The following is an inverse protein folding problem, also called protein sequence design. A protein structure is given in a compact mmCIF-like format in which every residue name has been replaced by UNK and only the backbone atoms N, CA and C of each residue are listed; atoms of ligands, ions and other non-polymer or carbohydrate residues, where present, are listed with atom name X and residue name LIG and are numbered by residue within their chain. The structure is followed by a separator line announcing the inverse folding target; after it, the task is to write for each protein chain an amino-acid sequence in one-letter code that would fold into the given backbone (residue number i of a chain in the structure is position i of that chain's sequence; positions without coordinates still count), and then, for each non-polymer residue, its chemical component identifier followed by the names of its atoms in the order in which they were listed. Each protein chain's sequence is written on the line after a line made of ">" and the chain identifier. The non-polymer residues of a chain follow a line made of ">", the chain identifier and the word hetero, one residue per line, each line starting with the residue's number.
data_IF_954745007379
#
_entry.id   IF_954745007379
#
_cell.length_a   1.000
_cell.length_b   1.000
_cell.length_c   1.000
_cell.angle_alpha   90.00
_cell.angle_beta   90.00
_cell.angle_gamma   90.00
#
_symmetry.space_group_name_H-M   'P 1'
#
loop_
_entity.id
_entity.type
_entity.pdbx_description
1 polymer ?
#
# COMPACT_ATOMS: atom_id res chain seq x y z
N UNK A 1 13.63 23.49 7.35
CA UNK A 1 11.82 23.34 8.04
C UNK A 1 11.71 21.61 7.29
N UNK A 2 11.21 20.73 7.99
CA UNK A 2 10.82 19.76 7.69
C UNK A 2 9.33 19.37 7.44
N UNK A 3 8.91 19.42 6.40
CA UNK A 3 7.64 19.68 5.69
C UNK A 3 7.10 17.79 5.21
N UNK A 4 6.13 17.51 6.14
CA UNK A 4 5.61 16.37 6.43
C UNK A 4 4.51 16.19 4.99
N UNK A 5 4.75 16.16 3.89
CA UNK A 5 3.46 15.85 2.93
C UNK A 5 2.42 15.35 3.75
N UNK A 6 1.22 15.55 3.84
CA UNK A 6 -0.07 14.60 3.82
C UNK A 6 -0.96 14.99 3.52
N UNK A 7 -1.71 14.06 1.85
CA UNK A 7 -2.27 14.67 0.76
C UNK A 7 -3.31 13.60 0.88
N UNK A 8 -4.81 13.24 1.43
CA UNK A 8 -5.58 12.79 1.26
C UNK A 8 -5.69 12.43 -0.50
N UNK A 9 -6.56 11.35 -0.55
CA UNK A 9 -7.31 11.14 -2.20
C UNK A 9 -8.19 12.43 -3.06
N UNK A 10 -8.40 12.82 -1.61
CA UNK A 10 -9.19 14.30 -1.90
C UNK A 10 -8.81 15.43 -2.46
N UNK A 11 -7.76 15.44 -2.77
CA UNK A 11 -6.93 16.38 -3.10
C UNK A 11 -6.65 16.65 -4.84
N UNK A 12 -7.31 15.41 -5.81
CA UNK A 12 -6.97 15.60 -6.82
C UNK A 12 -8.30 16.37 -7.44
N UNK A 13 -9.26 16.97 -6.43
CA UNK A 13 -9.77 17.85 -7.09
C UNK A 13 -9.82 19.40 -6.95
N UNK A 14 -9.28 20.09 -8.20
CA UNK A 14 -9.17 21.18 -8.04
C UNK A 14 -8.84 22.32 -7.06
N UNK A 15 -8.83 21.94 -5.55
CA UNK A 15 -9.15 23.09 -4.62
C UNK A 15 -8.05 23.46 -3.63
N UNK A 16 -6.51 22.72 -3.68
CA UNK A 16 -5.52 22.61 -2.90
C UNK A 16 -4.42 22.90 -3.20
N UNK A 17 -4.07 23.35 -4.52
CA UNK A 17 -3.08 24.00 -4.79
C UNK A 17 -2.91 24.99 -4.00
N UNK A 18 -4.05 25.91 -3.49
CA UNK A 18 -4.00 27.17 -2.38
C UNK A 18 -3.33 27.08 -1.17
N UNK A 19 -2.63 26.05 -0.52
CA UNK A 19 -1.67 25.86 0.87
C UNK A 19 -0.43 25.99 0.17
N UNK A 20 -0.23 25.70 -1.29
CA UNK A 20 1.35 25.35 -1.60
C UNK A 20 1.91 26.56 -2.26
N UNK A 21 0.82 28.00 -2.67
CA UNK A 21 1.15 29.07 -3.24
C UNK A 21 1.33 30.64 -2.19
N UNK A 22 1.02 29.32 -0.54
CA UNK A 22 1.56 30.39 0.70
C UNK A 22 3.15 30.44 1.50
N UNK A 23 3.12 29.43 0.61
CA UNK A 23 4.61 28.77 1.16
C UNK A 23 5.90 29.00 0.23
N UNK A 24 6.83 29.74 0.10
CA UNK A 24 7.91 29.61 -0.63
C UNK A 24 8.80 28.55 -0.82
N UNK A 25 8.14 27.53 -1.43
CA UNK A 25 8.84 26.07 -1.61
C UNK A 25 10.62 25.80 -1.77
N UNK A 26 11.07 27.20 -2.27
CA UNK A 26 12.35 27.37 -2.35
C UNK A 26 13.87 27.46 -1.38
N UNK A 27 12.80 27.74 -0.22
CA UNK A 27 13.48 27.92 1.43
C UNK A 27 13.43 26.14 1.90
N UNK A 28 12.96 25.68 1.48
CA UNK A 28 12.74 24.39 1.91
C UNK A 28 14.25 23.38 1.41
N UNK A 29 15.18 23.12 2.66
CA UNK A 29 16.47 22.22 2.39
C UNK A 29 15.56 21.06 2.04
N UNK A 30 14.91 20.08 2.86
CA UNK A 30 14.93 18.93 3.50
C UNK A 30 13.28 18.01 3.61
N UNK A 31 12.85 17.38 2.55
CA UNK A 31 11.80 16.62 1.95
C UNK A 31 12.59 15.41 2.98
N UNK A 32 11.38 14.77 4.10
CA UNK A 32 11.60 13.56 4.20
C UNK A 32 9.75 12.81 4.20
N UNK A 33 10.00 11.07 3.45
CA UNK A 33 8.78 10.62 2.93
C UNK A 33 8.48 9.81 3.87
N UNK A 34 7.90 9.68 4.82
CA UNK A 34 7.56 9.01 5.72
C UNK A 34 7.37 7.03 5.17
N UNK A 35 6.60 7.11 4.78
CA UNK A 35 5.92 5.79 3.81
C UNK A 35 5.30 6.02 2.41
N UNK A 36 5.22 5.18 1.86
CA UNK A 36 4.81 4.70 0.09
C UNK A 36 3.33 5.13 0.34
N UNK A 37 2.40 4.75 0.69
CA UNK A 37 0.79 5.26 0.75
C UNK A 37 0.43 6.73 0.14
N UNK A 38 -0.20 6.61 -0.91
CA UNK A 38 -0.55 7.63 -2.35
C UNK A 38 -0.73 8.61 -0.90
N UNK A 39 -1.48 8.61 -0.28
CA UNK A 39 -1.60 10.01 0.98
C UNK A 39 -0.48 10.86 1.57
N UNK A 40 0.87 10.07 0.97
CA UNK A 40 2.11 10.61 1.68
C UNK A 40 2.96 10.52 0.70
N UNK A 41 2.84 9.94 -0.54
CA UNK A 41 3.73 9.85 -1.20
C UNK A 41 3.09 10.42 -2.79
N UNK A 42 1.99 10.51 -2.97
CA UNK A 42 1.49 10.31 -4.70
C UNK A 42 1.50 11.74 -4.87
N UNK A 43 1.89 12.87 -4.13
CA UNK A 43 2.10 14.12 -4.94
C UNK A 43 3.95 14.69 -4.96
N UNK A 44 4.42 13.94 -4.67
CA UNK A 44 5.67 13.70 -4.74
C UNK A 44 6.26 14.15 -6.21
N UNK A 45 5.87 13.33 -7.32
CA UNK A 45 6.82 13.92 -8.76
C UNK A 45 6.10 15.24 -8.81
N UNK A 46 4.97 15.80 -9.05
CA UNK A 46 4.54 16.69 -9.26
C UNK A 46 5.27 18.06 -8.50
N UNK A 47 5.03 17.76 -7.08
CA UNK A 47 6.25 18.65 -6.10
C UNK A 47 7.96 18.78 -6.82
N UNK A 48 8.01 17.84 -7.21
CA UNK A 48 9.41 17.82 -7.62
C UNK A 48 9.97 18.24 -9.12
N UNK A 49 8.77 18.25 -10.07
CA UNK A 49 9.13 18.12 -11.26
C UNK A 49 8.02 19.87 -11.55
N UNK A 50 7.03 20.49 -10.37
CA UNK A 50 6.40 21.25 -11.49
C UNK A 50 6.25 22.81 -10.22
N UNK A 51 7.41 22.51 -9.24
CA UNK A 51 7.37 23.38 -8.09
C UNK A 51 9.27 24.33 -8.49
N UNK A 52 9.02 24.98 -7.34
CA UNK A 52 10.37 25.91 -7.04
C UNK A 52 11.48 24.91 -6.11
N UNK A 53 11.00 23.90 -5.46
CA UNK A 53 11.39 22.88 -4.77
C UNK A 53 13.22 22.63 -5.45
N UNK A 54 13.97 22.90 -4.74
CA UNK A 54 15.57 22.70 -4.39
C UNK A 54 16.04 22.05 -3.64
N UNK A 55 15.58 21.51 -2.66
CA UNK A 55 15.96 20.87 -1.51
C UNK A 55 16.23 19.13 -1.41
N UNK A 56 16.47 18.56 -0.75
CA UNK A 56 16.84 16.67 -0.66
C UNK A 56 16.19 16.16 -0.27
N UNK A 57 15.62 15.23 -0.76
CA UNK A 57 14.53 14.29 -0.83
C UNK A 57 15.09 12.85 -0.30
N UNK A 58 14.49 12.52 1.01
CA UNK A 58 14.88 11.11 1.19
C UNK A 58 13.71 10.25 2.07
N UNK A 59 13.96 8.98 1.45
CA UNK A 59 13.22 7.52 2.00
C UNK A 59 14.07 6.32 2.07
N UNK A 60 13.39 5.85 2.46
CA UNK A 60 13.74 4.78 2.99
C UNK A 60 13.86 3.43 1.51
N UNK A 61 14.90 2.78 1.32
CA UNK A 61 14.90 2.05 -0.29
C UNK A 61 14.21 1.13 -0.14
N UNK A 62 13.06 0.17 0.91
CA UNK A 62 11.65 -0.49 0.34
C UNK A 62 10.95 0.55 0.15
N UNK A 63 10.53 1.75 0.97
CA UNK A 63 9.76 2.87 0.54
C UNK A 63 9.55 3.34 -1.21
N UNK A 64 11.04 3.61 -1.77
CA UNK A 64 11.02 3.88 -3.19
C UNK A 64 10.77 3.05 -3.85
N UNK A 65 10.92 1.83 -4.02
CA UNK A 65 10.55 0.51 -4.49
C UNK A 65 9.20 0.03 -4.72
N UNK A 66 8.70 0.73 -3.83
CA UNK A 66 7.15 0.73 -3.56
C UNK A 66 6.69 1.45 -4.33
N UNK A 67 7.11 2.50 -4.48
CA UNK A 67 6.78 3.98 -4.59
C UNK A 67 6.60 3.96 -6.04
N UNK A 68 7.86 3.70 -6.80
CA UNK A 68 7.76 3.53 -8.13
C UNK A 68 6.30 2.82 -8.60
N UNK A 69 5.87 1.31 -7.82
CA UNK A 69 4.59 0.65 -8.51
C UNK A 69 3.85 1.00 -8.49
N UNK A 70 3.48 1.69 -6.71
CA UNK A 70 2.46 2.23 -6.80
C UNK A 70 1.67 3.63 -7.51
N UNK A 71 2.88 4.28 -7.92
CA UNK A 71 2.33 5.72 -8.35
C UNK A 71 2.14 5.30 -9.94
N UNK A 72 2.94 3.97 -10.94
CA UNK A 72 2.88 4.09 -12.33
C UNK A 72 1.14 2.98 -12.38
N UNK A 73 1.16 2.62 -11.57
CA UNK A 73 -0.35 1.54 -10.97
C UNK A 73 -1.66 2.90 -11.18
N UNK A 74 -1.15 4.15 -10.37
CA UNK A 74 -2.37 4.91 -9.97
C UNK A 74 -2.19 5.84 -11.71
N UNK A 75 -0.76 6.15 -12.28
CA UNK A 75 -1.30 6.63 -13.64
C UNK A 75 -1.96 5.89 -14.44
N UNK A 76 -1.59 4.59 -14.36
CA UNK A 76 -2.35 3.89 -15.32
C UNK A 76 -3.97 3.80 -15.19
N UNK A 77 -4.94 3.90 -14.21
CA UNK A 77 -5.79 3.75 -13.37
C UNK A 77 -6.30 5.30 -14.08
N UNK A 78 -5.99 6.48 -13.79
CA UNK A 78 -6.49 8.13 -13.77
C UNK A 78 -6.25 8.25 -15.67
N UNK A 79 -6.32 7.35 -16.21
CA UNK A 79 -6.64 7.42 -17.94
C UNK A 79 -7.32 7.66 -18.17
N UNK A 80 -8.59 8.07 -17.39
CA UNK A 80 -10.21 8.11 -18.06
C UNK A 80 -10.08 9.65 -17.85
N UNK A 81 -9.69 10.56 -17.96
CA UNK A 81 -10.14 12.20 -17.81
C UNK A 81 -8.05 12.69 -18.18
N UNK A 82 -7.98 13.03 -19.46
CA UNK A 82 -6.28 13.33 -19.63
C UNK A 82 -6.28 15.05 -19.07
N UNK A 83 -7.51 15.57 -18.88
CA UNK A 83 -7.29 17.49 -18.13
C UNK A 83 -6.81 16.85 -16.54
N UNK A 84 -7.12 16.56 -15.84
CA UNK A 84 -6.84 16.34 -14.38
C UNK A 84 -5.61 15.51 -14.14
N UNK A 85 -5.01 15.25 -14.90
CA UNK A 85 -3.50 14.53 -14.91
C UNK A 85 -2.27 15.45 -14.62
N UNK A 86 -1.90 15.29 -13.26
CA UNK A 86 -0.71 16.56 -12.40
C UNK A 86 0.75 16.05 -12.80
N UNK A 87 0.64 14.93 -13.18
CA UNK A 87 2.16 14.36 -13.69
C UNK A 87 1.93 13.16 -14.35
N UNK A 88 3.01 12.79 -15.44
CA UNK A 88 3.15 11.81 -16.33
C UNK A 88 4.05 10.45 -15.62
N UNK A 89 4.26 9.13 -16.09
CA UNK A 89 5.36 8.36 -15.83
C UNK A 89 6.97 8.76 -15.77
N UNK A 90 7.03 10.03 -16.56
CA UNK A 90 8.32 10.21 -16.87
C UNK A 90 8.55 11.07 -15.88
N UNK A 91 7.77 11.86 -15.34
CA UNK A 91 7.74 12.68 -14.00
C UNK A 91 8.28 11.96 -12.83
N UNK A 92 7.30 10.53 -12.69
CA UNK A 92 7.94 9.47 -11.49
C UNK A 92 9.43 9.17 -11.71
N UNK A 93 9.84 8.88 -13.42
CA UNK A 93 11.48 8.42 -13.74
C UNK A 93 12.22 9.10 -13.07
N UNK A 94 11.99 10.37 -13.23
CA UNK A 94 12.91 11.59 -12.86
C UNK A 94 12.86 12.14 -11.36
N UNK A 95 11.35 11.90 -10.65
CA UNK A 95 11.22 11.95 -9.00
C UNK A 95 12.45 10.98 -8.18
N UNK A 96 12.58 9.74 -8.97
CA UNK A 96 13.31 8.75 -8.51
C UNK A 96 14.78 9.00 -8.30
N UNK A 97 15.33 9.37 -9.99
CA UNK A 97 17.01 10.44 -9.39
C UNK A 97 17.18 11.07 -8.16
N UNK A 98 15.97 11.89 -8.07
CA UNK A 98 16.23 12.78 -7.10
C UNK A 98 16.25 12.22 -5.46
N UNK A 99 15.60 11.03 -5.63
CA UNK A 99 15.25 10.80 -4.12
C UNK A 99 16.56 9.66 -3.38
N UNK A 100 17.03 10.64 -2.59
CA UNK A 100 18.00 9.91 -1.70
C UNK A 100 17.60 8.71 -0.87
N UNK A 101 18.71 7.89 -0.45
CA UNK A 101 17.52 6.44 0.14
C UNK A 101 18.63 6.52 1.96
N UNK A 102 17.55 6.60 2.68
CA UNK A 102 18.52 6.40 4.22
C UNK A 102 17.98 4.94 4.63
N UNK A 103 18.94 4.75 5.30
CA UNK A 103 18.88 3.01 6.29
C UNK A 103 18.08 3.19 7.49
N UNK A 104 17.49 2.04 7.56
CA UNK A 104 17.25 1.68 9.09
C UNK A 104 17.96 2.36 10.43
N UNK A 105 17.67 3.05 11.08
CA UNK A 105 18.38 3.82 12.65
C UNK A 105 19.44 4.55 12.08
N UNK A 106 19.27 5.90 11.08
CA UNK A 106 20.22 6.67 10.97
C UNK A 106 19.60 7.36 11.70
N UNK A 107 20.36 8.13 12.94
CA UNK A 107 19.77 8.69 13.64
C UNK A 107 19.83 10.45 12.99
N UNK A 108 19.13 11.54 12.75
CA UNK A 108 19.02 12.65 12.44
C UNK A 108 18.54 13.03 14.14
N UNK A 109 19.70 13.91 14.72
CA UNK A 109 19.51 14.62 16.20
C UNK A 109 19.11 15.85 15.87
N UNK A 110 18.14 16.44 16.56
CA UNK A 110 17.13 17.50 17.07
C UNK A 110 15.84 17.44 16.48
N UNK A 111 15.33 16.60 15.39
CA UNK A 111 13.63 16.71 15.08
C UNK A 111 13.02 15.40 15.04
N UNK A 112 12.26 15.43 15.83
CA UNK A 112 11.08 14.12 15.36
C UNK A 112 9.89 14.30 15.30
N UNK A 113 9.65 13.66 14.39
CA UNK A 113 8.10 13.88 13.51
C UNK A 113 7.62 12.83 13.45
N UNK A 114 6.23 12.74 13.94
CA UNK A 114 5.47 11.49 14.67
C UNK A 114 4.08 11.75 14.09
N UNK A 115 3.34 10.27 13.65
CA UNK A 115 2.39 10.47 12.95
C UNK A 115 0.98 10.37 13.98
N UNK A 116 -0.23 11.24 14.23
CA UNK A 116 -1.20 11.07 15.18
C UNK A 116 -2.58 10.82 14.84
N UNK A 117 -2.73 9.90 13.72
CA UNK A 117 -3.42 9.47 13.16
C UNK A 117 -4.20 8.66 14.47
N UNK A 118 -3.63 7.72 15.40
CA UNK A 118 -4.39 7.04 16.14
C UNK A 118 -3.72 7.22 17.43
N UNK A 119 -3.55 8.57 17.65
CA UNK A 119 -2.39 8.49 19.47
C UNK A 119 -3.30 9.22 21.06
N UNK A 120 -4.92 8.88 19.93
CA UNK A 120 -6.18 8.45 21.09
C UNK A 120 -6.91 7.49 21.35
N UNK A 121 -6.44 6.50 20.28
CA UNK A 121 -7.04 5.40 20.25
C UNK A 121 -6.16 4.04 21.01
N UNK A 122 -6.77 3.44 21.81
CA UNK A 122 -6.57 2.09 22.48
C UNK A 122 -6.55 0.80 20.91
N UNK A 123 -5.79 0.42 20.67
CA UNK A 123 -6.00 -0.59 20.15
C UNK A 123 -6.12 -2.19 20.59
N UNK A 124 -7.15 -2.76 20.57
CA UNK A 124 -7.14 -4.04 20.90
C UNK A 124 -5.92 -5.03 20.26
N UNK A 125 -5.79 -5.49 20.99
CA UNK A 125 -4.77 -6.76 20.73
C UNK A 125 -4.90 -7.31 19.91
N UNK A 126 -3.61 -7.34 19.31
CA UNK A 126 -3.33 -8.36 17.34
C UNK A 126 -4.65 -9.30 18.04
N UNK A 127 -4.15 -10.80 18.09
CA UNK A 127 -4.55 -11.69 18.34
C UNK A 127 -6.50 -12.10 18.46
N UNK A 128 -6.70 -10.77 19.54
CA UNK A 128 -8.14 -10.44 19.77
C UNK A 128 -8.80 -10.13 17.72
N UNK A 129 -7.94 -9.35 17.03
CA UNK A 129 -8.45 -8.83 16.15
C UNK A 129 -7.99 -9.58 15.07
N UNK A 130 -7.39 -10.07 15.24
CA UNK A 130 -7.06 -11.54 13.95
C UNK A 130 -8.39 -12.65 14.25
N UNK A 131 -8.22 -12.80 15.19
CA UNK A 131 -9.42 -14.21 15.69
C UNK A 131 -10.77 -13.33 15.53
N UNK A 132 -11.27 -12.10 15.72
CA UNK A 132 -12.55 -11.48 15.19
C UNK A 132 -13.18 -11.37 13.75
N UNK A 133 -11.75 -11.15 12.85
CA UNK A 133 -11.50 -11.03 11.62
C UNK A 133 -11.74 -12.39 10.84
N UNK A 134 -11.10 -13.59 11.40
CA UNK A 134 -11.33 -14.74 10.36
C UNK A 134 -12.53 -15.32 11.12
N UNK A 135 -13.14 -15.13 12.09
CA UNK A 135 -14.29 -15.62 12.71
C UNK A 135 -15.81 -14.76 11.66
N UNK A 136 -15.64 -13.57 11.80
CA UNK A 136 -16.50 -13.26 10.61
C UNK A 136 -16.13 -13.60 8.88
N UNK A 137 -15.32 -14.19 8.80
CA UNK A 137 -14.95 -14.84 7.45
C UNK A 137 -15.69 -15.86 7.20
N UNK A 138 -15.01 -17.05 8.51
CA UNK A 138 -15.64 -18.43 8.57
C UNK A 138 -16.89 -18.62 8.78
N UNK A 139 -17.63 -17.59 9.38
CA UNK A 139 -18.81 -18.00 9.36
C UNK A 139 -19.83 -17.12 8.63
N UNK A 140 -19.12 -16.69 7.58
CA UNK A 140 -20.19 -15.82 5.92
C UNK A 140 -20.22 -17.13 5.20
N UNK A 141 -18.68 -17.94 5.09
CA UNK A 141 -18.34 -18.72 4.32
C UNK A 141 -18.98 -20.22 4.58
N UNK A 142 -19.67 -20.23 5.80
CA UNK A 142 -19.94 -21.45 6.42
C UNK A 142 -21.00 -21.75 6.36
N UNK A 143 -21.92 -20.39 5.48
CA UNK A 143 -23.15 -20.10 5.93
C UNK A 143 -23.70 -20.41 3.70
N UNK A 144 -22.38 -20.38 3.34
CA UNK A 144 -22.41 -20.61 1.74
C UNK A 144 -22.21 -18.92 1.60
N UNK A 145 -22.25 -17.83 1.75
CA UNK A 145 -21.92 -16.59 1.66
C UNK A 145 -20.79 -16.15 0.62
N UNK A 146 -20.48 -15.01 0.44
CA UNK A 146 -18.80 -14.61 -0.35
C UNK A 146 -18.61 -13.57 0.78
N UNK A 147 -17.42 -13.56 0.34
CA UNK A 147 -16.24 -12.43 1.59
C UNK A 147 -15.59 -11.27 0.82
N UNK A 148 -16.27 -10.57 0.32
CA UNK A 148 -15.05 -9.07 -0.06
C UNK A 148 -14.21 -8.12 0.91
N UNK A 149 -13.02 -8.51 0.70
CA UNK A 149 -12.66 -7.69 1.33
C UNK A 149 -11.63 -6.21 0.44
N UNK A 150 -12.06 -5.13 0.59
CA UNK A 150 -11.44 -4.15 0.23
C UNK A 150 -9.84 -3.79 0.57
N UNK A 151 -8.80 -3.95 -0.31
CA UNK A 151 -7.98 -3.40 0.23
C UNK A 151 -6.64 -3.38 -0.80
N UNK A 152 -6.37 -2.13 -0.29
CA UNK A 152 -4.86 -1.90 -0.98
C UNK A 152 -3.77 -2.99 -1.54
N UNK A 153 -3.61 -2.91 -2.87
CA UNK A 153 -2.55 -3.83 -3.10
C UNK A 153 -1.39 -4.00 -2.72
N UNK A 154 -1.25 -2.92 -1.64
CA UNK A 154 0.14 -2.21 -0.98
C UNK A 154 -0.12 -2.51 0.47
N UNK A 155 0.47 -2.70 1.97
CA UNK A 155 0.36 -2.59 3.08
C UNK A 155 -0.52 -3.27 3.58
N UNK A 156 -1.28 -2.83 4.38
CA UNK A 156 -2.48 -3.78 5.01
C UNK A 156 -2.57 -5.14 4.42
N UNK A 157 -2.60 -4.97 2.93
CA UNK A 157 -3.07 -6.53 2.60
C UNK A 157 -2.39 -7.41 2.73
N UNK A 158 -0.34 -7.76 2.41
CA UNK A 158 -0.08 -8.13 2.46
C UNK A 158 -0.14 -9.02 4.38
N UNK A 159 -0.65 -8.35 5.21
CA UNK A 159 -0.63 -8.62 6.50
C UNK A 159 -1.75 -9.64 6.52
N UNK A 160 -3.29 -9.24 5.74
CA UNK A 160 -4.30 -10.26 5.87
C UNK A 160 -3.95 -11.04 4.91
N UNK A 161 -3.24 -10.97 3.80
CA UNK A 161 -2.89 -12.64 3.21
C UNK A 161 -2.60 -13.70 4.33
N UNK A 162 -1.28 -13.39 4.98
CA UNK A 162 -0.60 -14.20 5.64
C UNK A 162 -1.68 -14.39 6.96
N UNK A 163 -2.52 -13.78 7.27
CA UNK A 163 -3.37 -14.35 8.27
C UNK A 163 -4.32 -15.53 7.71
N UNK A 164 -4.95 -15.16 6.22
CA UNK A 164 -5.85 -15.90 5.84
C UNK A 164 -5.10 -17.39 5.49
N UNK A 165 -4.25 -17.09 4.94
CA UNK A 165 -2.99 -18.46 4.63
C UNK A 165 -2.91 -19.49 6.07
N UNK A 166 -2.52 -18.86 6.82
CA UNK A 166 -2.44 -19.70 7.58
C UNK A 166 -3.70 -20.11 9.00
N UNK A 167 -4.73 -18.99 8.32
CA UNK A 167 -6.09 -19.74 8.99
C UNK A 167 -6.60 -20.60 8.31
N UNK A 168 -6.19 -21.08 6.65
CA UNK A 168 -6.71 -21.72 5.63
C UNK A 168 -5.74 -23.23 6.34
N UNK A 169 -4.61 -23.19 6.32
CA UNK A 169 -4.05 -24.46 6.61
C UNK A 169 -4.65 -24.83 7.86
N UNK A 170 -4.89 -24.24 9.26
CA UNK A 170 -5.60 -24.83 10.20
C UNK A 170 -6.69 -25.28 10.10
N UNK A 171 -7.32 -25.22 8.85
CA UNK A 171 -8.49 -25.52 8.62
C UNK A 171 -9.07 -26.56 7.59
N UNK A 172 -8.80 -27.49 7.67
CA UNK A 172 -9.25 -28.26 6.32
C UNK A 172 -10.11 -28.74 5.53
N UNK A 173 -11.74 -28.12 6.71
CA UNK A 173 -12.66 -27.90 5.91
C UNK A 173 -13.10 -27.00 4.83
N UNK A 174 -12.22 -25.53 4.98
CA UNK A 174 -12.02 -24.04 4.49
C UNK A 174 -11.17 -24.80 2.95
N UNK A 175 -10.37 -25.56 2.95
CA UNK A 175 -9.39 -25.92 2.01
C UNK A 175 -10.54 -26.05 0.42
N UNK A 176 -11.97 -26.38 0.45
CA UNK A 176 -12.59 -26.31 -0.57
C UNK A 176 -13.29 -24.71 -1.13
N UNK A 177 -12.79 -23.87 -0.40
CA UNK A 177 -13.34 -22.77 -0.26
C UNK A 177 -11.84 -22.25 -1.38
N UNK A 178 -12.47 -20.98 -2.31
CA UNK A 178 -11.03 -20.26 -2.59
C UNK A 178 -11.06 -19.11 -2.20
N UNK A 179 -9.82 -18.46 -2.34
CA UNK A 179 -9.46 -17.31 -1.79
C UNK A 179 -8.56 -16.38 -3.04
N UNK A 180 -9.67 -15.53 -3.42
CA UNK A 180 -8.85 -14.56 -4.50
C UNK A 180 -8.30 -13.53 -4.83
N UNK A 181 -7.44 -13.17 -4.80
CA UNK A 181 -6.46 -11.90 -4.88
C UNK A 181 -6.44 -11.37 -5.99
N UNK A 182 -7.67 -10.24 -6.25
CA UNK A 182 -7.88 -9.17 -7.23
C UNK A 182 -6.86 -7.85 -7.47
N UNK A 183 -5.79 -8.30 -8.31
CA UNK A 183 -4.65 -7.47 -7.99
C UNK A 183 -3.81 -7.68 -9.01
N UNK A 184 -3.55 -6.71 -10.42
CA UNK A 184 -2.58 -7.13 -11.57
C UNK A 184 -1.08 -6.62 -10.62
N UNK A 185 -0.95 -5.94 -9.53
CA UNK A 185 0.25 -5.58 -9.03
C UNK A 185 0.74 -6.48 -7.88
N UNK A 186 -0.59 -7.38 -7.62
CA UNK A 186 -0.57 -8.29 -6.81
C UNK A 186 1.67 -9.01 -6.90
N UNK A 187 1.79 -9.68 -7.73
CA UNK A 187 2.68 -10.48 -8.24
C UNK A 187 4.28 -9.64 -8.07
N UNK A 188 4.09 -8.16 -8.72
CA UNK A 188 5.44 -7.04 -8.19
C UNK A 188 5.56 -6.51 -6.72
N UNK A 189 4.36 -6.96 -6.43
CA UNK A 189 4.42 -6.18 -4.45
C UNK A 189 5.18 -7.25 -3.97
N UNK A 190 4.75 -8.45 -4.29
CA UNK A 190 5.63 -9.65 -3.93
C UNK A 190 6.92 -9.60 -3.97
N UNK A 191 6.95 -9.41 -4.99
CA UNK A 191 8.48 -9.41 -5.46
C UNK A 191 9.64 -8.43 -5.02
N UNK A 192 8.87 -7.26 -4.33
CA UNK A 192 9.27 -6.19 -3.43
C UNK A 192 9.63 -6.51 -1.76
N UNK A 193 8.59 -7.30 -1.65
CA UNK A 193 8.86 -7.85 0.08
C UNK A 193 9.73 -8.95 0.25
N UNK A 194 9.80 -9.58 -0.88
CA UNK A 194 10.39 -10.57 -0.78
C UNK A 194 12.01 -10.56 -0.58
N UNK A 195 12.18 -9.17 -1.77
CA UNK A 195 13.58 -8.93 -1.78
C UNK A 195 14.06 -7.83 -0.39
N UNK A 196 13.35 -7.75 0.25
CA UNK A 196 13.17 -6.53 1.21
C UNK A 196 13.17 -7.22 2.75
N UNK A 197 13.19 -8.58 3.00
CA UNK A 197 13.43 -9.55 4.13
C UNK A 197 13.27 -9.10 4.97
N UNK A 198 14.62 -8.38 4.96
CA UNK A 198 15.92 -7.94 6.02
C UNK A 198 15.25 -6.42 7.24
N UNK A 199 13.97 -5.77 6.52
CA UNK A 199 13.38 -4.96 7.03
C UNK A 199 12.43 -5.38 7.53
N UNK A 200 11.47 -6.82 7.57
CA UNK A 200 10.62 -6.96 8.52
C UNK A 200 10.91 -7.49 9.86
N UNK A 201 9.92 -7.82 10.66
CA UNK A 201 10.20 -8.22 12.07
C UNK A 201 10.69 -9.58 12.12
N UNK A 202 11.74 -9.65 12.79
CA UNK A 202 12.21 -10.46 13.27
C UNK A 202 11.22 -12.31 13.20
N UNK A 203 10.14 -12.30 13.64
CA UNK A 203 9.59 -13.65 13.49
C UNK A 203 9.59 -13.87 11.82
N UNK A 204 8.72 -13.00 10.90
CA UNK A 204 8.95 -13.31 8.96
C UNK A 204 10.74 -13.79 8.58
N UNK A 205 11.38 -13.10 9.33
CA UNK A 205 12.77 -13.36 9.24
C UNK A 205 13.03 -14.73 9.33
N UNK A 206 12.61 -15.22 10.37
CA UNK A 206 13.41 -16.51 10.90
C UNK A 206 12.82 -17.47 10.08
N UNK A 207 11.35 -17.41 9.72
CA UNK A 207 10.47 -18.38 9.21
C UNK A 207 10.84 -18.46 7.76
N UNK A 208 11.63 -17.19 7.13
CA UNK A 208 12.33 -17.68 5.29
C UNK A 208 12.93 -18.00 5.33
N UNK A 209 14.07 -18.52 6.75
CA UNK A 209 14.63 -19.49 6.18
C UNK A 209 14.18 -21.09 6.34
N UNK A 210 13.21 -21.13 6.87
CA UNK A 210 12.85 -22.58 6.33
C UNK A 210 11.47 -22.60 5.46
N UNK A 211 10.86 -21.67 5.13
CA UNK A 211 9.81 -21.46 4.10
C UNK A 211 9.62 -20.00 4.08
N UNK A 212 9.03 -19.60 2.26
CA UNK A 212 8.89 -18.35 2.25
C UNK A 212 7.23 -18.27 2.43
N UNK A 213 7.40 -17.25 3.79
CA UNK A 213 5.68 -16.63 4.06
C UNK A 213 4.86 -15.84 3.13
N UNK A 214 5.91 -15.30 1.85
CA UNK A 214 4.75 -14.85 0.50
C UNK A 214 4.40 -15.73 -0.15
N UNK A 215 4.83 -17.15 -0.64
CA UNK A 215 4.35 -18.31 -0.79
C UNK A 215 3.12 -18.93 -0.47
N UNK A 216 2.30 -18.14 -0.84
CA UNK A 216 0.53 -18.35 -0.10
C UNK A 216 0.07 -19.50 -1.09
N UNK A 217 -0.07 -20.59 -0.38
CA UNK A 217 -1.03 -21.52 -0.90
C UNK A 217 -2.43 -21.66 -1.06
N UNK A 218 -2.85 -21.14 -0.44
CA UNK A 218 -4.91 -21.03 -0.70
C UNK A 218 -5.28 -20.07 -1.16
N UNK A 219 -3.64 -18.98 -1.68
CA UNK A 219 -4.69 -18.19 -2.09
C UNK A 219 -4.18 -17.94 -3.55
N UNK A 220 -5.07 -17.82 -4.66
CA UNK A 220 -5.17 -17.56 -6.22
C UNK A 220 -5.28 -16.07 -6.64
N UNK A 221 -3.93 -15.90 -7.30
CA UNK A 221 -3.86 -14.32 -8.24
C UNK A 221 -5.68 -14.02 -8.92
N UNK A 222 -6.28 -13.50 -9.09
CA UNK A 222 -7.34 -13.12 -10.51
C UNK A 222 -6.68 -11.97 -10.86
N UNK A 223 -6.47 -12.17 -12.52
CA UNK A 223 -5.99 -11.47 -12.78
C UNK A 223 -7.41 -10.28 -13.84
N UNK A 224 -8.36 -11.06 -14.10
CA UNK A 224 -9.54 -10.65 -14.58
C UNK A 224 -10.59 -10.96 -14.14
N UNK A 225 -11.94 -10.70 -14.22
CA UNK A 225 -13.18 -10.66 -13.56
C UNK A 225 -13.77 -12.02 -14.18
N UNK A 226 -13.28 -11.80 -16.03
CA UNK A 226 -13.53 -13.14 -16.72
C UNK A 226 -12.90 -14.71 -16.28
N UNK A 227 -12.05 -14.60 -15.41
CA UNK A 227 -11.35 -15.82 -14.98
C UNK A 227 -12.29 -15.97 -13.90
N UNK A 228 -12.84 -15.35 -12.94
CA UNK A 228 -13.65 -15.39 -11.67
C UNK A 228 -15.12 -16.44 -11.92
N UNK A 229 -14.79 -17.64 -11.70
CA UNK A 229 -16.20 -18.53 -12.05
C UNK A 229 -17.05 -18.49 -10.78
N UNK A 230 -17.85 -17.97 -10.75
CA UNK A 230 -18.99 -17.06 -9.45
C UNK A 230 -19.71 -18.70 -8.75
N UNK A 231 -19.08 -19.45 -8.91
CA UNK A 231 -20.12 -20.51 -7.95
C UNK A 231 -19.45 -21.13 -6.80
N UNK A 232 -20.82 -20.63 -5.89
CA UNK A 232 -20.72 -21.08 -4.25
C UNK A 232 -19.64 -20.42 -3.95
N UNK A 233 -19.33 -20.31 -2.43
CA UNK A 233 -18.85 -19.59 -1.52
C UNK A 233 -17.31 -19.23 -1.91
N UNK A 234 -16.99 -18.33 -1.51
CA UNK A 234 -15.61 -17.90 -1.87
C UNK A 234 -15.12 -16.31 -0.88
N UNK A 235 -14.14 -16.18 -0.82
CA UNK A 235 -13.23 -14.85 -0.19
C UNK A 235 -12.72 -13.89 -1.33
N UNK A 236 -13.29 -13.12 -1.61
CA UNK A 236 -12.37 -12.14 -2.39
C UNK A 236 -11.64 -11.00 -2.37
N UNK A 237 -10.26 -10.74 -2.69
CA UNK A 237 -9.58 -9.58 -1.75
C UNK A 237 -9.51 -8.83 -2.71
N UNK A 238 -10.12 -7.25 -2.96
CA UNK A 238 -9.83 -6.56 -4.19
C UNK A 238 -9.45 -5.13 -4.16
N UNK A 239 -9.00 -4.11 -4.71
CA UNK A 239 -8.46 -3.26 -4.70
C UNK A 239 -9.81 -1.97 -4.32
N UNK A 240 -9.75 -1.19 -3.23
CA UNK A 240 -10.58 -0.61 -3.07
C UNK A 240 -11.09 0.39 -4.58
N UNK A 241 -11.72 0.66 -5.61
CA UNK A 241 -12.13 1.00 -6.49
C UNK A 241 -12.73 2.83 -5.51
N UNK A 242 -11.83 3.23 -5.35
CA UNK A 242 -12.03 4.96 -4.92
C UNK A 242 -13.27 5.68 -5.79
N UNK A 243 -14.67 4.85 -5.58
CA UNK A 243 -15.73 5.54 -6.26
C UNK A 243 -15.40 5.94 -7.64
N UNK A 244 -14.21 5.68 -8.23
CA UNK A 244 -14.75 5.95 -9.74
C UNK A 244 -13.88 5.07 -10.95
N UNK A 245 -13.58 3.81 -10.29
CA UNK A 245 -13.58 2.96 -11.09
C UNK A 245 -12.57 1.81 -10.73
N UNK A 246 -12.84 0.26 -10.52
CA UNK A 246 -11.68 -0.40 -10.06
C UNK A 246 -12.82 -1.92 -10.21
N UNK A 247 -12.42 -2.92 -9.69
CA UNK A 247 -12.68 -4.07 -9.34
C UNK A 247 -13.67 -4.73 -8.41
N UNK A 248 -13.85 -3.74 -7.66
CA UNK A 248 -14.26 -4.13 -5.80
C UNK A 248 -15.61 -3.26 -6.13
#
# INVERSE_FOLDING_TARGET
>A
MVIRLRYSSSFCRNGCTALLHEIDLSCIDVLLITHFHLDHAASLPYFLEKTTFKGRVFMMHATKAIYKLLLSDYVKMSKVSVEDMLFDEQDILRSMDKIEVIDFHQTLEDVCIVESTYGVQLHEPQHIREKRFTDVIHSTVAQGGRVLIPAFALGGAQELLLILDEYWSNHPDLHKIPIYYASPLAKRCMAVYQTYIHAMNVKIWNQFANSNPFDLKHIFPLKSIDEFNDTGPCVVMARPSGIQSGLS
#
